data_IF_391240305972
#
_entry.id   IF_391240305972
#
_cell.length_a   1.000
_cell.length_b   1.000
_cell.length_c   1.000
_cell.angle_alpha   90.00
_cell.angle_beta   90.00
_cell.angle_gamma   90.00
#
_symmetry.space_group_name_H-M   'P 1'
#
loop_
_entity.id
_entity.type
_entity.pdbx_description
1 polymer ?
#
# COMPACT_ATOMS: atom_id res chain seq x y z
N UNK A 1 -25.35 -13.31 10.10
CA UNK A 1 -24.56 -14.16 10.63
C UNK A 1 -23.91 -13.21 11.85
N UNK A 2 -24.33 -13.88 13.41
CA UNK A 2 -23.24 -12.91 14.15
C UNK A 2 -21.29 -13.68 14.48
N UNK A 3 -20.87 -12.56 14.41
CA UNK A 3 -19.55 -12.52 14.20
C UNK A 3 -19.19 -12.58 16.01
N UNK A 4 -19.29 -13.47 16.71
CA UNK A 4 -19.63 -13.46 17.54
C UNK A 4 -18.19 -14.25 19.01
N UNK A 5 -17.05 -13.67 18.46
CA UNK A 5 -15.85 -13.99 19.33
C UNK A 5 -14.96 -12.65 19.52
N UNK A 6 -14.46 -12.03 19.84
CA UNK A 6 -13.51 -10.91 20.09
C UNK A 6 -11.69 -11.75 20.30
N UNK A 7 -11.14 -12.34 19.29
CA UNK A 7 -10.11 -13.20 19.12
C UNK A 7 -8.95 -11.73 19.39
N UNK A 8 -8.46 -11.36 20.73
CA UNK A 8 -7.37 -10.34 20.61
C UNK A 8 -6.58 -10.68 20.23
N UNK A 9 -5.53 -10.16 18.81
CA UNK A 9 -4.91 -10.68 18.63
C UNK A 9 -3.60 -9.83 19.08
N UNK A 10 -2.35 -10.97 19.40
CA UNK A 10 -1.32 -10.82 19.97
C UNK A 10 -0.28 -10.74 18.61
N UNK A 11 0.22 -9.66 18.10
CA UNK A 11 1.31 -9.60 17.24
C UNK A 11 2.46 -9.71 17.30
N UNK A 12 3.13 -10.82 17.94
CA UNK A 12 4.88 -11.59 17.65
C UNK A 12 5.19 -10.66 16.29
N UNK A 13 5.96 -9.88 16.39
CA UNK A 13 7.23 -9.53 15.41
C UNK A 13 8.48 -9.56 16.01
N UNK A 14 9.31 -10.80 15.50
CA UNK A 14 10.70 -10.83 15.79
C UNK A 14 11.44 -10.19 15.03
N UNK A 15 12.01 -8.75 15.25
CA UNK A 15 13.56 -8.39 14.38
C UNK A 15 14.61 -8.68 15.28
N UNK A 16 15.10 -8.86 14.44
CA UNK A 16 16.88 -9.02 14.84
C UNK A 16 17.83 -8.48 14.60
N UNK A 17 18.36 -7.08 15.50
CA UNK A 17 19.14 -6.60 15.39
C UNK A 17 20.61 -7.21 14.73
N UNK A 18 20.78 -7.54 13.84
CA UNK A 18 21.86 -7.33 13.00
C UNK A 18 21.99 -7.46 11.66
N UNK A 19 22.63 -6.54 11.22
CA UNK A 19 23.41 -6.23 9.20
C UNK A 19 24.31 -6.98 9.29
N UNK A 20 24.63 -8.31 10.33
CA UNK A 20 25.94 -9.47 10.01
C UNK A 20 26.01 -11.06 10.33
N UNK A 21 24.51 -11.71 9.75
CA UNK A 21 24.31 -12.85 9.65
C UNK A 21 25.09 -13.43 9.00
N UNK A 22 26.36 -13.07 8.79
CA UNK A 22 27.12 -13.61 7.58
C UNK A 22 28.16 -14.15 8.55
N UNK A 23 28.21 -14.36 9.71
CA UNK A 23 29.26 -14.94 10.12
C UNK A 23 29.12 -15.17 11.42
N UNK A 24 29.74 -16.53 11.97
CA UNK A 24 30.20 -16.98 13.10
C UNK A 24 28.62 -17.57 14.25
N UNK A 25 28.04 -18.79 14.14
CA UNK A 25 27.59 -19.66 15.36
C UNK A 25 28.30 -19.29 16.18
N UNK A 26 28.05 -18.76 17.53
CA UNK A 26 28.76 -18.26 18.44
C UNK A 26 27.31 -19.21 19.06
N UNK A 27 27.28 -19.59 20.27
CA UNK A 27 25.86 -20.41 21.16
C UNK A 27 25.97 -19.24 22.26
N UNK A 28 25.17 -17.93 21.57
CA UNK A 28 24.30 -16.98 22.86
C UNK A 28 23.17 -16.86 22.18
N UNK A 29 22.63 -17.12 23.20
CA UNK A 29 20.75 -16.62 22.80
C UNK A 29 21.09 -15.17 23.05
N UNK A 30 19.77 -14.94 21.50
CA UNK A 30 19.88 -13.43 21.28
C UNK A 30 18.98 -12.79 21.82
N UNK A 31 18.41 -12.05 22.58
CA UNK A 31 17.15 -11.61 23.30
C UNK A 31 16.43 -11.14 21.92
N UNK A 32 15.44 -10.80 22.17
CA UNK A 32 14.28 -10.62 20.95
C UNK A 32 13.20 -9.87 21.83
N UNK A 33 13.41 -8.74 21.40
CA UNK A 33 12.01 -7.59 22.06
C UNK A 33 10.58 -7.68 21.50
N UNK A 34 9.76 -8.27 22.30
CA UNK A 34 7.97 -8.53 21.73
C UNK A 34 7.46 -7.02 21.87
N UNK A 35 7.14 -6.62 21.13
CA UNK A 35 5.78 -5.29 21.63
C UNK A 35 4.69 -5.60 21.49
N UNK A 36 3.68 -5.53 22.39
CA UNK A 36 2.25 -5.91 22.21
C UNK A 36 1.34 -4.73 22.10
N UNK A 37 0.62 -4.80 21.44
CA UNK A 37 -0.70 -4.20 21.94
C UNK A 37 -1.95 -4.85 21.74
N UNK A 38 -2.11 -4.31 23.45
CA UNK A 38 -3.33 -5.29 23.77
C UNK A 38 -4.43 -4.42 24.31
N UNK A 39 -5.58 -4.89 24.14
CA UNK A 39 -6.64 -4.18 24.18
C UNK A 39 -7.44 -4.37 25.75
N UNK A 40 -6.55 -5.25 26.48
CA UNK A 40 -6.81 -5.32 27.97
C UNK A 40 -5.37 -5.37 28.73
N UNK A 41 -5.48 -4.18 28.98
CA UNK A 41 -4.95 -3.59 30.17
C UNK A 41 -5.92 -4.15 31.89
N UNK A 42 -5.43 -4.38 32.91
CA UNK A 42 -6.23 -4.84 33.83
C UNK A 42 -7.13 -3.48 34.25
N UNK A 43 -6.97 -2.17 33.22
CA UNK A 43 -7.92 -0.77 33.95
C UNK A 43 -9.07 -0.38 32.12
N UNK A 44 -8.94 -1.72 31.60
CA UNK A 44 -9.81 -1.54 30.45
C UNK A 44 -9.36 -0.22 29.61
N UNK A 45 -7.85 0.12 29.40
CA UNK A 45 -7.29 1.05 29.09
C UNK A 45 -6.03 0.13 27.48
N UNK A 46 -6.95 0.22 26.01
CA UNK A 46 -5.67 -0.12 25.31
C UNK A 46 -3.99 0.05 25.24
N UNK A 47 -3.25 -0.31 25.48
CA UNK A 47 -1.75 -0.55 25.42
C UNK A 47 -1.58 -0.03 24.39
N UNK A 48 -0.56 1.17 23.35
CA UNK A 48 -0.65 1.55 22.44
C UNK A 48 1.24 1.13 22.36
N UNK A 49 1.83 -0.09 21.62
CA UNK A 49 3.36 -0.34 21.60
C UNK A 49 3.78 -0.63 23.06
N UNK A 50 3.32 -1.39 23.62
CA UNK A 50 3.82 -1.86 24.89
C UNK A 50 5.13 -2.76 24.98
N UNK A 51 6.13 -2.69 25.45
CA UNK A 51 7.65 -3.83 25.24
C UNK A 51 7.34 -4.60 26.45
N UNK A 52 6.86 -5.86 25.86
CA UNK A 52 6.61 -7.14 26.35
C UNK A 52 8.46 -7.33 27.01
N UNK A 53 8.25 -8.51 28.02
CA UNK A 53 9.78 -9.10 28.29
C UNK A 53 10.21 -9.85 27.82
N UNK A 54 11.60 -9.66 27.31
CA UNK A 54 12.20 -10.82 25.64
C UNK A 54 11.70 -11.87 25.70
N UNK A 55 11.73 -12.50 24.62
CA UNK A 55 11.68 -14.15 24.37
C UNK A 55 13.16 -14.20 23.86
N UNK A 56 13.52 -15.13 24.73
CA UNK A 56 14.65 -16.26 24.78
C UNK A 56 14.72 -16.96 23.19
N UNK A 57 15.55 -16.63 22.15
CA UNK A 57 15.95 -17.54 21.35
C UNK A 57 17.07 -18.57 21.96
N UNK A 58 16.62 -19.89 22.26
CA UNK A 58 17.08 -20.93 22.08
C UNK A 58 17.42 -21.73 20.88
N UNK A 59 19.22 -21.87 20.61
CA UNK A 59 19.54 -22.38 19.03
C UNK A 59 18.98 -23.54 19.12
N UNK A 60 18.50 -23.84 17.26
CA UNK A 60 17.97 -25.10 17.55
C UNK A 60 19.47 -26.17 17.56
N UNK A 61 19.47 -26.74 18.39
CA UNK A 61 20.75 -27.31 18.63
C UNK A 61 20.55 -29.13 17.23
N UNK A 62 20.95 -29.58 16.75
CA UNK A 62 20.26 -31.14 15.98
C UNK A 62 20.58 -31.82 17.28
N UNK A 63 19.92 -32.16 18.32
CA UNK A 63 20.43 -33.33 19.42
C UNK A 63 20.34 -34.29 18.54
N UNK A 64 21.49 -34.81 18.32
CA UNK A 64 21.85 -36.39 18.39
C UNK A 64 21.20 -36.97 19.80
N UNK A 65 20.06 -38.34 19.46
CA UNK A 65 19.97 -38.67 20.97
C UNK A 65 19.20 -37.98 22.11
N UNK A 66 18.63 -36.94 22.03
CA UNK A 66 17.50 -37.00 23.31
C UNK A 66 15.84 -36.90 22.89
N UNK A 67 14.85 -37.31 22.91
CA UNK A 67 13.54 -37.08 22.22
C UNK A 67 13.40 -36.04 23.49
N UNK A 68 12.86 -34.78 22.76
CA UNK A 68 12.37 -33.31 23.35
C UNK A 68 11.48 -33.75 24.74
N UNK A 69 11.41 -33.47 26.34
CA UNK A 69 10.46 -33.57 26.80
C UNK A 69 9.26 -33.34 26.77
N UNK A 70 8.21 -34.11 26.85
CA UNK A 70 6.95 -33.87 26.13
C UNK A 70 6.59 -32.28 26.69
N UNK A 71 5.77 -31.13 26.13
CA UNK A 71 5.54 -30.10 26.51
C UNK A 71 4.85 -29.65 27.48
N UNK A 72 5.09 -29.21 28.73
CA UNK A 72 4.31 -29.34 30.01
C UNK A 72 3.20 -28.13 29.26
N UNK A 73 1.90 -28.69 29.58
CA UNK A 73 1.14 -28.51 28.73
C UNK A 73 -0.10 -26.66 28.72
N UNK A 74 1.14 -25.70 29.28
CA UNK A 74 0.83 -24.23 29.10
C UNK A 74 1.61 -23.34 28.51
N UNK A 75 2.63 -23.55 28.35
CA UNK A 75 3.99 -22.84 27.30
C UNK A 75 3.66 -22.83 25.61
N UNK A 76 3.28 -22.14 24.93
CA UNK A 76 3.51 -21.27 23.60
C UNK A 76 4.70 -21.63 23.28
N UNK A 77 5.19 -22.24 22.15
CA UNK A 77 6.48 -22.36 21.71
C UNK A 77 6.90 -21.93 20.27
N UNK A 78 7.33 -20.93 20.01
CA UNK A 78 7.62 -20.36 18.70
C UNK A 78 8.96 -20.99 18.21
N UNK A 79 9.52 -21.62 17.20
CA UNK A 79 10.12 -21.84 16.61
C UNK A 79 10.22 -21.16 15.33
N UNK A 80 12.01 -20.54 15.61
CA UNK A 80 12.41 -19.80 14.43
C UNK A 80 13.19 -20.53 13.37
N UNK A 81 13.20 -20.72 12.10
CA UNK A 81 14.31 -21.41 11.08
C UNK A 81 14.71 -20.85 10.19
N UNK A 82 15.61 -19.89 10.43
CA UNK A 82 16.37 -18.91 9.78
C UNK A 82 17.46 -19.55 8.00
N UNK A 83 17.39 -20.94 8.07
CA UNK A 83 17.26 -21.77 7.13
C UNK A 83 16.48 -21.86 5.76
N UNK A 84 15.52 -21.53 6.24
CA UNK A 84 14.05 -21.55 4.98
C UNK A 84 14.48 -20.14 5.10
N UNK A 85 14.23 -19.44 3.52
CA UNK A 85 13.89 -18.28 3.05
C UNK A 85 12.53 -18.11 2.48
N UNK A 86 11.98 -16.67 2.50
CA UNK A 86 10.88 -16.72 1.13
C UNK A 86 11.39 -15.19 0.84
N UNK A 87 10.45 -14.44 0.73
CA UNK A 87 10.57 -13.30 -0.02
C UNK A 87 11.67 -11.85 1.10
N UNK A 88 12.12 -11.19 0.23
CA UNK A 88 12.53 -10.22 0.39
C UNK A 88 11.37 -9.11 0.39
N UNK A 89 11.44 -8.03 1.98
CA UNK A 89 10.58 -7.68 1.80
C UNK A 89 11.25 -5.75 1.06
N UNK A 90 10.10 -5.21 0.00
CA UNK A 90 10.50 -3.98 -0.37
C UNK A 90 10.30 -2.80 0.82
N UNK A 91 9.07 -3.37 1.52
CA UNK A 91 8.83 -1.77 1.82
C UNK A 91 7.43 -1.98 3.04
N UNK A 92 7.16 -0.86 3.35
CA UNK A 92 5.38 -0.68 4.02
C UNK A 92 5.33 1.00 3.78
N UNK A 93 4.34 1.88 3.27
CA UNK A 93 4.12 3.12 2.84
C UNK A 93 2.56 3.13 3.35
N UNK A 94 2.19 4.40 2.45
CA UNK A 94 0.63 5.00 2.42
C UNK A 94 0.73 5.63 0.52
N UNK A 95 -0.56 5.95 0.36
CA UNK A 95 -0.99 6.95 -0.68
C UNK A 95 -0.74 8.64 -0.21
N UNK A 96 -0.30 9.54 -1.36
CA UNK A 96 -0.48 10.93 -1.27
C UNK A 96 -1.90 11.06 -1.90
N UNK A 97 -2.46 10.96 -2.16
CA UNK A 97 -4.12 11.69 -2.86
C UNK A 97 -3.78 12.54 -2.32
N UNK A 98 -5.05 13.50 -3.19
CA UNK A 98 -5.33 14.59 -3.34
C UNK A 98 -5.92 15.04 -1.91
N UNK A 99 -7.02 14.40 -1.32
CA UNK A 99 -7.28 14.34 -0.02
C UNK A 99 -6.24 14.53 1.22
N UNK A 100 -5.79 13.36 0.77
CA UNK A 100 -3.84 13.39 2.07
C UNK A 100 -3.58 15.11 2.07
N UNK A 101 -3.48 15.42 0.59
CA UNK A 101 -2.52 16.69 0.82
C UNK A 101 -3.30 17.89 0.71
N UNK A 102 -4.13 17.88 0.74
CA UNK A 102 -5.53 18.46 1.43
C UNK A 102 -5.62 19.30 2.43
N UNK A 103 -5.53 18.00 3.33
CA UNK A 103 -5.33 17.99 5.02
C UNK A 103 -4.07 18.60 5.41
N UNK A 104 -3.01 17.61 4.45
CA UNK A 104 -2.00 18.16 5.06
C UNK A 104 -1.35 19.63 4.77
N UNK A 105 -2.05 20.34 4.02
CA UNK A 105 -1.25 21.80 3.73
C UNK A 105 -1.98 22.36 4.36
N UNK A 106 -3.19 22.24 5.19
CA UNK A 106 -3.80 23.39 6.24
C UNK A 106 -3.63 22.92 7.46
N UNK A 107 -2.57 21.63 7.72
CA UNK A 107 -1.68 22.22 9.16
C UNK A 107 -1.09 23.25 9.25
N UNK A 108 -0.60 23.58 10.49
CA UNK A 108 0.50 24.43 11.08
C UNK A 108 1.43 24.25 10.21
N UNK A 109 2.43 24.54 9.91
CA UNK A 109 4.33 24.07 9.91
C UNK A 109 4.33 23.25 10.24
N UNK A 110 4.34 23.37 11.72
CA UNK A 110 4.86 22.10 12.64
C UNK A 110 3.55 21.21 12.32
N UNK A 111 3.19 20.78 12.50
CA UNK A 111 1.86 19.80 12.33
C UNK A 111 1.91 18.99 10.86
N UNK A 112 2.55 19.72 9.33
CA UNK A 112 2.67 19.45 8.60
C UNK A 112 4.57 18.52 8.88
N UNK A 113 5.47 19.26 9.58
CA UNK A 113 6.47 18.43 9.79
C UNK A 113 6.13 17.05 10.87
N UNK A 114 5.62 16.67 11.97
CA UNK A 114 5.18 16.49 12.47
C UNK A 114 4.17 14.89 12.08
N UNK A 115 3.80 15.25 10.60
CA UNK A 115 3.40 14.12 9.79
C UNK A 115 3.83 13.73 9.07
N UNK A 116 4.71 14.24 8.90
CA UNK A 116 6.27 13.61 7.96
C UNK A 116 7.14 12.62 8.43
N UNK A 117 7.30 13.47 9.87
CA UNK A 117 7.99 12.48 10.69
C UNK A 117 7.84 11.17 11.54
N UNK A 118 6.26 11.60 11.75
CA UNK A 118 5.88 10.57 12.13
C UNK A 118 5.57 8.70 11.28
N UNK A 119 5.53 9.60 9.82
CA UNK A 119 5.46 8.16 8.61
C UNK A 119 6.81 7.62 8.22
N UNK A 120 7.66 9.12 7.81
CA UNK A 120 9.20 8.68 7.48
C UNK A 120 10.51 8.77 8.00
N UNK A 121 10.76 9.30 9.03
CA UNK A 121 11.69 9.43 10.12
C UNK A 121 12.17 7.98 10.61
N UNK A 122 13.49 8.55 10.90
CA UNK A 122 13.83 6.78 11.88
C UNK A 122 13.06 6.06 12.90
N UNK A 123 12.66 5.03 13.20
CA UNK A 123 12.14 4.13 14.15
C UNK A 123 12.72 4.65 15.50
N UNK A 124 14.08 5.17 15.36
CA UNK A 124 14.84 5.13 16.95
C UNK A 124 14.14 6.89 16.66
N UNK A 125 13.63 7.71 16.40
CA UNK A 125 13.03 9.02 16.23
C UNK A 125 11.81 8.83 16.53
N UNK A 126 11.06 7.90 16.78
CA UNK A 126 9.69 7.73 16.91
C UNK A 126 8.99 7.49 15.31
N UNK A 127 9.12 7.47 14.27
CA UNK A 127 8.88 7.53 12.85
C UNK A 127 8.78 5.84 12.55
N UNK A 128 7.95 5.85 11.37
CA UNK A 128 7.31 4.14 11.20
C UNK A 128 8.81 3.88 10.40
N UNK A 129 9.44 4.73 9.88
CA UNK A 129 10.43 4.40 8.77
C UNK A 129 9.88 4.06 7.36
N UNK A 130 8.25 4.61 7.07
CA UNK A 130 7.85 4.27 5.59
C UNK A 130 9.01 4.79 4.28
N UNK A 131 8.76 3.78 3.31
CA UNK A 131 9.67 3.44 2.09
C UNK A 131 9.14 3.17 0.86
N UNK A 132 7.74 2.88 0.77
CA UNK A 132 6.80 3.21 -0.11
C UNK A 132 5.82 4.47 -0.40
N UNK A 133 5.56 4.44 -1.38
CA UNK A 133 4.31 5.64 -1.56
C UNK A 133 3.85 5.24 -2.67
N UNK A 134 2.02 5.47 -2.77
CA UNK A 134 1.83 5.60 -3.82
C UNK A 134 0.78 7.05 -4.07
N UNK A 135 0.94 7.21 -5.55
CA UNK A 135 0.60 8.12 -6.28
C UNK A 135 -0.77 8.37 -7.32
N UNK A 136 -2.27 8.50 -7.20
CA UNK A 136 -2.64 8.57 -8.04
C UNK A 136 -2.33 9.42 -9.52
N UNK A 137 -2.41 8.99 -10.56
CA UNK A 137 -1.94 9.45 -11.76
C UNK A 137 -3.77 9.42 -12.38
N UNK A 138 -3.56 11.20 -12.09
CA UNK A 138 -5.08 12.05 -12.30
C UNK A 138 -5.63 11.70 -11.28
N UNK A 139 -7.02 12.39 -11.36
CA UNK A 139 -7.84 12.38 -9.96
C UNK A 139 -8.43 11.00 -9.76
N UNK A 140 -8.93 10.39 -8.68
CA UNK A 140 -9.50 9.50 -7.43
C UNK A 140 -10.70 9.93 -7.21
N UNK A 141 -11.80 9.01 -6.35
CA UNK A 141 -12.22 9.38 -5.79
C UNK A 141 -12.09 10.47 -4.33
N UNK A 142 -10.78 10.25 -3.95
CA UNK A 142 -10.47 11.24 -2.83
C UNK A 142 -9.36 12.29 -3.50
N UNK A 143 -10.13 12.99 -4.47
CA UNK A 143 -10.17 14.17 -5.23
C UNK A 143 -11.04 14.75 -4.69
N UNK A 144 -10.92 16.42 -4.80
CA UNK A 144 -11.95 17.34 -4.62
C UNK A 144 -12.63 17.47 -5.40
N UNK A 145 -12.08 16.82 -6.72
CA UNK A 145 -13.11 16.81 -8.34
C UNK A 145 -12.43 16.22 -9.25
N UNK A 146 -13.35 15.59 -9.91
CA UNK A 146 -12.60 15.23 -11.36
C UNK A 146 -11.51 15.82 -12.21
N UNK A 147 -10.38 15.12 -12.44
CA UNK A 147 -9.26 15.54 -13.53
C UNK A 147 -8.25 15.09 -13.93
N UNK A 148 -7.91 15.06 -15.22
CA UNK A 148 -6.79 14.38 -15.98
C UNK A 148 -6.08 15.53 -16.33
N UNK A 149 -5.14 15.23 -16.69
CA UNK A 149 -3.57 16.00 -17.11
C UNK A 149 -4.05 16.01 -18.83
N UNK A 150 -4.99 15.69 -19.42
CA UNK A 150 -5.10 16.03 -20.46
C UNK A 150 -6.92 15.87 -21.33
N UNK A 151 -7.28 16.95 -20.68
CA UNK A 151 -8.71 17.41 -21.01
C UNK A 151 -9.32 17.96 -22.48
N UNK A 152 -8.66 17.71 -23.59
CA UNK A 152 -8.86 18.34 -25.03
C UNK A 152 -9.17 17.10 -25.81
N UNK A 153 -10.57 17.14 -25.98
CA UNK A 153 -11.31 15.90 -26.97
C UNK A 153 -10.62 15.59 -28.31
N UNK A 154 -10.40 14.59 -28.28
CA UNK A 154 -9.51 13.66 -29.54
C UNK A 154 -8.41 14.06 -29.40
N UNK A 155 -7.06 14.67 -28.57
CA UNK A 155 -5.93 14.97 -28.38
C UNK A 155 -4.80 13.36 -27.98
N UNK A 156 -5.04 13.18 -29.54
CA UNK A 156 -4.32 11.53 -30.01
C UNK A 156 -3.03 11.69 -29.58
N UNK A 157 -2.32 12.84 -30.18
CA UNK A 157 -0.76 13.28 -30.08
C UNK A 157 -0.50 13.56 -29.17
N UNK A 158 -1.66 14.02 -27.79
CA UNK A 158 -1.08 14.60 -26.47
C UNK A 158 -0.71 16.32 -26.71
N UNK A 159 -0.95 16.83 -27.42
CA UNK A 159 -0.58 18.00 -27.66
C UNK A 159 -0.60 18.90 -26.61
N UNK A 160 -1.98 18.80 -25.70
CA UNK A 160 -2.93 19.53 -24.65
C UNK A 160 -2.43 19.07 -23.26
N UNK A 161 -1.51 18.03 -22.96
CA UNK A 161 -1.25 17.67 -21.69
C UNK A 161 -0.43 18.34 -21.01
N UNK A 162 -0.65 18.61 -19.89
CA UNK A 162 -0.37 19.57 -18.83
C UNK A 162 1.35 18.99 -18.38
N UNK A 163 2.17 19.47 -18.96
CA UNK A 163 3.83 18.62 -18.74
C UNK A 163 3.90 19.18 -17.68
N UNK A 164 3.44 19.86 -17.07
CA UNK A 164 3.88 20.34 -15.51
C UNK A 164 2.86 20.01 -14.61
N UNK A 165 2.33 18.84 -14.55
CA UNK A 165 1.40 18.34 -13.70
C UNK A 165 0.87 19.38 -12.13
N UNK A 166 -0.09 20.99 -13.19
CA UNK A 166 0.15 22.14 -12.53
C UNK A 166 -0.80 21.83 -11.15
N UNK A 167 -1.95 20.99 -11.38
CA UNK A 167 -3.05 20.78 -10.39
C UNK A 167 -2.10 20.30 -9.16
N UNK A 168 -1.33 18.96 -9.26
CA UNK A 168 -0.95 18.15 -8.53
C UNK A 168 0.57 19.31 -7.42
N UNK A 169 1.12 20.25 -8.51
CA UNK A 169 1.98 21.33 -7.41
C UNK A 169 0.96 22.11 -7.11
N UNK A 170 -0.11 22.44 -7.38
CA UNK A 170 -1.12 23.48 -6.72
C UNK A 170 -2.00 22.93 -5.27
N UNK A 171 -2.39 21.31 -5.57
CA UNK A 171 -2.84 21.32 -4.78
C UNK A 171 -2.23 20.36 -3.16
N UNK A 172 -1.07 20.07 -3.41
CA UNK A 172 0.11 19.98 -2.71
C UNK A 172 0.48 18.73 -2.32
N UNK A 173 0.14 17.72 -3.43
CA UNK A 173 0.33 16.17 -3.75
C UNK A 173 2.04 16.48 -4.04
N UNK A 174 2.31 17.15 -4.93
CA UNK A 174 4.16 17.16 -5.11
C UNK A 174 4.66 17.66 -3.80
N UNK A 175 4.34 19.06 -3.17
CA UNK A 175 5.27 19.44 -1.95
C UNK A 175 5.15 18.01 -1.03
N UNK A 176 3.80 17.65 -0.63
CA UNK A 176 3.65 16.99 0.51
C UNK A 176 4.91 15.05 -0.22
N UNK A 177 4.88 15.23 -1.15
CA UNK A 177 6.11 14.07 -1.35
C UNK A 177 7.15 14.18 -1.41
N UNK A 178 7.50 15.74 -1.51
CA UNK A 178 8.54 15.90 -1.52
C UNK A 178 9.14 16.14 -0.04
N UNK A 179 8.30 16.21 0.86
CA UNK A 179 8.56 16.36 1.66
C UNK A 179 8.54 15.04 2.51
N UNK A 180 8.01 14.15 2.20
CA UNK A 180 8.26 12.62 2.71
C UNK A 180 9.73 12.44 1.96
N UNK A 181 9.82 12.13 1.27
CA UNK A 181 11.17 12.86 0.09
C UNK A 181 12.73 13.35 1.35
N UNK A 182 12.89 14.02 1.91
CA UNK A 182 13.15 15.04 2.68
C UNK A 182 13.53 14.05 4.01
N UNK A 183 12.66 13.70 4.56
CA UNK A 183 12.19 12.99 5.76
C UNK A 183 13.54 11.70 5.32
N UNK A 184 13.00 10.50 4.33
CA UNK A 184 13.62 9.62 4.10
C UNK A 184 15.26 9.78 3.67
N UNK A 185 15.60 11.11 3.01
CA UNK A 185 17.02 11.48 2.67
C UNK A 185 17.75 11.32 4.13
N UNK A 186 17.41 12.22 5.09
CA UNK A 186 17.80 12.45 6.45
C UNK A 186 17.61 11.92 7.04
N UNK A 187 17.05 10.33 7.15
CA UNK A 187 17.14 8.97 7.53
C UNK A 187 18.31 8.31 7.01
N UNK A 188 19.03 8.41 5.91
CA UNK A 188 19.96 7.70 5.58
C UNK A 188 19.53 6.12 5.01
N UNK A 189 20.42 5.32 3.92
CA UNK A 189 19.85 4.01 3.52
C UNK A 189 18.49 3.87 2.69
N UNK A 190 18.40 4.89 1.83
CA UNK A 190 17.57 4.73 0.65
C UNK A 190 16.34 5.93 0.18
N UNK A 191 15.93 5.45 -0.92
CA UNK A 191 15.50 6.91 -1.56
C UNK A 191 13.60 6.08 -1.01
N UNK A 192 12.82 6.99 -1.36
CA UNK A 192 10.90 6.46 -1.20
C UNK A 192 11.05 6.00 -2.53
N UNK A 193 10.29 5.08 -2.47
CA UNK A 193 9.87 4.11 -3.60
C UNK A 193 8.62 4.31 -4.21
N UNK A 194 8.59 5.17 -5.06
CA UNK A 194 7.05 5.50 -5.74
C UNK A 194 6.50 5.07 -6.48
N UNK A 195 4.98 4.63 -6.62
CA UNK A 195 4.60 3.73 -7.20
C UNK A 195 3.08 4.59 -7.89
N UNK A 196 3.03 4.68 -9.39
CA UNK A 196 1.59 5.35 -9.66
C UNK A 196 0.27 4.24 -9.76
N UNK A 197 -0.72 4.68 -9.87
CA UNK A 197 -1.76 3.75 -10.23
C UNK A 197 -2.65 5.06 -11.13
N UNK A 198 -3.00 4.95 -12.60
CA UNK A 198 -4.08 5.63 -12.73
C UNK A 198 -5.85 5.17 -12.50
N UNK A 199 -6.72 5.57 -12.51
CA UNK A 199 -7.59 5.56 -11.95
C UNK A 199 -8.95 5.42 -12.98
N UNK A 200 -8.68 6.57 -13.79
CA UNK A 200 -9.52 6.48 -15.35
C UNK A 200 -8.43 7.11 -16.48
N UNK A 201 -8.84 6.83 -17.27
CA UNK A 201 -8.10 7.35 -18.75
C UNK A 201 -8.95 8.81 -18.35
N UNK A 202 -8.21 10.10 -19.46
CA UNK A 202 -9.13 10.83 -19.66
C UNK A 202 -10.47 10.38 -20.77
N UNK A 203 -11.59 11.30 -20.27
CA UNK A 203 -12.50 10.95 -20.76
C UNK A 203 -13.26 10.75 -22.29
N UNK A 204 -12.25 11.20 -22.97
CA UNK A 204 -12.42 11.08 -24.82
C UNK A 204 -11.53 10.02 -24.88
N UNK A 205 -11.36 9.08 -23.91
CA UNK A 205 -10.59 7.71 -24.55
C UNK A 205 -11.50 7.01 -24.26
N UNK A 206 -12.59 7.43 -23.20
CA UNK A 206 -13.34 6.27 -22.68
C UNK A 206 -15.07 5.84 -23.60
N UNK A 207 -15.35 4.81 -23.64
CA UNK A 207 -16.32 4.17 -24.46
C UNK A 207 -17.42 3.57 -23.07
N UNK A 208 -18.85 3.83 -23.50
CA UNK A 208 -20.13 2.94 -22.62
C UNK A 208 -19.64 1.43 -22.87
N UNK A 209 -19.62 0.36 -21.68
CA UNK A 209 -19.63 -1.10 -21.75
C UNK A 209 -21.02 -1.44 -22.19
N UNK A 210 -21.05 -2.08 -23.30
CA UNK A 210 -22.05 -3.31 -23.74
C UNK A 210 -22.29 -4.47 -23.46
N UNK A 211 -22.76 -5.12 -23.18
CA UNK A 211 -24.71 -4.44 -22.71
C UNK A 211 -23.79 -3.66 -21.31
N UNK A 212 -24.75 -2.88 -20.86
CA UNK A 212 -24.56 -1.67 -19.90
C UNK A 212 -24.76 -2.97 -18.90
N UNK A 213 -23.49 -2.90 -17.95
CA UNK A 213 -23.19 -3.24 -16.78
C UNK A 213 -23.62 -2.53 -15.90
N UNK A 214 -24.40 -2.66 -14.43
CA UNK A 214 -24.68 -2.14 -13.79
C UNK A 214 -23.66 -1.46 -13.02
N UNK A 215 -22.55 -1.13 -13.73
CA UNK A 215 -21.81 0.36 -13.68
C UNK A 215 -22.84 1.18 -12.36
N UNK A 216 -22.60 1.72 -11.37
CA UNK A 216 -23.22 2.35 -10.71
C UNK A 216 -22.49 4.38 -11.04
N UNK A 217 -22.44 4.91 -11.72
CA UNK A 217 -22.42 5.95 -12.15
C UNK A 217 -22.68 6.90 -13.73
N UNK A 218 -22.59 8.10 -13.68
CA UNK A 218 -23.01 8.46 -15.09
C UNK A 218 -22.03 8.64 -15.99
N UNK A 219 -20.59 7.98 -15.63
CA UNK A 219 -19.56 8.43 -16.60
C UNK A 219 -19.68 7.14 -17.35
N UNK A 220 -18.79 6.88 -18.91
CA UNK A 220 -18.24 5.39 -19.63
C UNK A 220 -17.20 4.93 -18.59
N UNK A 221 -17.21 3.54 -18.53
CA UNK A 221 -16.14 3.04 -17.91
C UNK A 221 -15.44 2.10 -18.68
N UNK A 222 -15.39 1.62 -20.22
CA UNK A 222 -14.52 1.14 -20.82
C UNK A 222 -13.34 2.10 -21.43
N UNK A 223 -12.45 1.45 -21.92
CA UNK A 223 -11.67 2.35 -22.50
C UNK A 223 -11.84 1.93 -24.11
N UNK A 224 -11.89 3.02 -25.37
CA UNK A 224 -11.81 2.44 -26.74
C UNK A 224 -10.05 2.17 -27.02
N UNK A 225 -10.38 0.91 -27.23
CA UNK A 225 -8.95 -0.28 -27.66
C UNK A 225 -8.70 0.23 -28.94
N UNK A 226 -9.59 0.13 -30.24
CA UNK A 226 -8.95 0.67 -31.82
C UNK A 226 -8.35 2.15 -31.05
N UNK A 227 -8.61 2.66 -30.70
CA UNK A 227 -8.22 4.76 -30.83
C UNK A 227 -7.45 4.90 -29.73
N UNK A 228 -7.28 4.54 -28.73
CA UNK A 228 -6.65 4.84 -27.14
C UNK A 228 -5.54 4.34 -26.84
N UNK A 229 -5.52 3.13 -26.76
CA UNK A 229 -4.23 2.50 -26.21
C UNK A 229 -3.23 2.76 -26.86
N UNK A 230 -2.60 3.66 -28.17
CA UNK A 230 -1.71 3.93 -28.19
C UNK A 230 -1.20 5.17 -27.51
N UNK A 231 -2.25 6.49 -27.40
CA UNK A 231 -2.16 7.55 -26.51
C UNK A 231 -1.94 7.09 -25.36
N UNK A 232 -2.98 6.18 -25.07
CA UNK A 232 -3.31 5.87 -23.39
C UNK A 232 -1.03 5.63 -22.77
N UNK A 233 -0.94 4.77 -23.74
CA UNK A 233 0.11 4.20 -23.52
C UNK A 233 1.40 5.06 -23.35
N UNK A 234 1.26 6.18 -24.29
CA UNK A 234 2.24 7.82 -24.24
C UNK A 234 2.24 8.34 -22.80
N UNK A 235 0.18 8.64 -22.32
CA UNK A 235 0.45 9.13 -21.28
C UNK A 235 1.03 9.10 -20.36
N UNK A 236 0.73 7.66 -19.91
CA UNK A 236 1.68 7.12 -18.78
C UNK A 236 3.34 7.81 -19.11
N UNK A 237 4.20 7.53 -19.98
CA UNK A 237 5.41 8.41 -20.52
C UNK A 237 6.05 9.73 -20.12
N UNK A 238 4.39 10.39 -20.30
CA UNK A 238 4.42 11.92 -20.52
C UNK A 238 4.36 12.15 -19.12
N UNK A 239 3.19 11.39 -18.09
CA UNK A 239 3.27 11.81 -16.76
C UNK A 239 4.21 11.46 -15.76
N UNK A 240 4.68 10.28 -15.81
CA UNK A 240 6.22 9.81 -15.38
C UNK A 240 7.45 11.16 -15.63
N UNK A 241 7.38 11.57 -17.01
CA UNK A 241 8.53 12.54 -17.02
C UNK A 241 8.53 14.10 -15.90
N UNK A 242 6.84 14.05 -16.22
CA UNK A 242 6.23 15.63 -15.57
C UNK A 242 6.34 15.50 -13.78
N UNK A 243 6.10 14.03 -13.30
CA UNK A 243 6.69 13.96 -12.04
C UNK A 243 8.37 13.83 -11.92
N UNK A 244 8.96 13.43 -12.45
CA UNK A 244 10.73 13.55 -12.68
C UNK A 244 10.92 15.07 -12.76
N UNK A 245 10.55 15.89 -13.61
CA UNK A 245 10.78 17.31 -13.18
C UNK A 245 10.75 17.62 -12.48
N UNK A 246 10.06 17.43 -11.63
CA UNK A 246 9.58 17.83 -9.89
C UNK A 246 10.54 17.19 -8.80
N UNK A 247 11.26 16.35 -9.35
CA UNK A 247 12.37 15.16 -8.69
C UNK A 247 11.67 14.01 -8.03
N UNK A 248 10.39 13.86 -8.49
CA UNK A 248 9.93 12.50 -8.00
C UNK A 248 10.24 11.37 -9.52
N UNK A 249 11.03 9.91 -8.71
CA UNK A 249 11.27 9.54 -9.28
C UNK A 249 10.47 8.16 -8.95
N UNK A 250 9.87 7.72 -10.17
CA UNK A 250 8.52 6.63 -10.16
C UNK A 250 9.28 5.55 -10.26
N UNK A 251 9.07 4.44 -9.51
CA UNK A 251 9.99 2.65 -9.71
C UNK A 251 8.98 2.18 -10.12
N UNK A 252 7.35 2.28 -10.34
CA UNK A 252 6.44 1.09 -10.86
C UNK A 252 5.36 2.08 -11.09
N UNK A 253 4.64 2.01 -12.41
CA UNK A 253 3.40 1.64 -12.47
C UNK A 253 2.21 0.46 -12.36
N UNK A 254 1.45 0.90 -12.05
CA UNK A 254 0.19 -0.52 -12.20
C UNK A 254 -0.62 -0.03 -13.52
N UNK A 255 -1.16 -1.23 -14.17
CA UNK A 255 -2.00 -0.92 -15.64
C UNK A 255 -2.85 -0.09 -15.31
N UNK A 256 -3.93 0.17 -14.02
CA UNK A 256 -4.79 0.39 -13.89
C UNK A 256 -5.07 0.21 -12.27
N UNK A 257 -5.52 1.24 -11.95
CA UNK A 257 -6.49 0.79 -10.16
C UNK A 257 -8.11 0.27 -10.48
N UNK A 258 -8.09 -1.16 -9.87
CA UNK A 258 -9.28 -1.31 -10.01
C UNK A 258 -9.98 -1.85 -10.80
N UNK A 259 -9.18 -2.43 -12.50
CA UNK A 259 -9.64 -2.56 -13.34
C UNK A 259 -11.08 -3.70 -13.46
N UNK A 260 -11.57 -4.03 -12.50
CA UNK A 260 -12.88 -4.95 -12.29
C UNK A 260 -13.79 -3.88 -11.40
N UNK A 261 -13.81 -2.72 -11.19
CA UNK A 261 -14.88 -1.98 -10.33
C UNK A 261 -15.58 -1.18 -11.72
N UNK A 262 -16.99 -0.75 -11.84
CA UNK A 262 -17.89 -0.65 -12.44
C UNK A 262 -18.28 0.58 -10.89
N UNK A 263 -17.97 1.36 -10.84
CA UNK A 263 -18.16 2.71 -9.99
C UNK A 263 -18.36 3.88 -10.45
N UNK A 264 -19.24 4.92 -9.20
CA UNK A 264 -19.64 6.21 -9.52
C UNK A 264 -18.62 7.34 -9.42
N UNK A 265 -17.26 6.80 -9.20
CA UNK A 265 -15.88 7.78 -9.39
C UNK A 265 -14.92 7.41 -10.51
N UNK A 266 -13.69 7.78 -10.60
CA UNK A 266 -12.95 7.63 -11.70
C UNK A 266 -12.39 6.43 -11.92
N UNK A 267 -12.78 5.26 -13.08
CA UNK A 267 -12.47 3.89 -13.14
C UNK A 267 -13.14 3.48 -14.30
N UNK A 268 -11.86 2.79 -14.72
CA UNK A 268 -11.63 1.78 -16.55
C UNK A 268 -11.96 0.57 -16.32
N UNK A 269 -12.81 -0.31 -17.17
CA UNK A 269 -12.53 -1.72 -16.45
C UNK A 269 -12.10 -2.02 -17.85
N UNK A 270 -11.22 -3.40 -17.54
CA UNK A 270 -10.39 -3.99 -18.50
C UNK A 270 -10.72 -5.50 -18.22
N UNK A 271 -9.99 -6.26 -19.48
CA UNK A 271 -10.01 -7.76 -19.06
C UNK A 271 -9.02 -8.46 -18.45
N UNK A 272 -8.72 -9.40 -18.08
CA UNK A 272 -7.31 -9.56 -18.16
C UNK A 272 -6.18 -9.70 -19.62
N UNK A 273 -7.38 -10.25 -20.52
CA UNK A 273 -6.90 -10.26 -21.76
C UNK A 273 -6.08 -8.92 -22.56
N UNK A 274 -7.32 -8.01 -22.03
CA UNK A 274 -6.71 -6.93 -22.58
C UNK A 274 -5.64 -6.04 -22.20
N UNK A 275 -5.76 -6.25 -20.46
CA UNK A 275 -4.58 -5.59 -19.87
C UNK A 275 -3.60 -6.56 -20.58
N UNK A 276 -3.24 -7.59 -20.74
CA UNK A 276 -2.35 -8.63 -21.30
C UNK A 276 -1.36 -7.70 -22.71
N UNK A 277 -2.84 -7.56 -23.79
CA UNK A 277 -2.17 -6.94 -25.03
C UNK A 277 -2.10 -5.86 -24.56
N UNK A 278 -2.36 -4.55 -24.02
CA UNK A 278 -2.40 -3.44 -24.04
C UNK A 278 -0.46 -3.13 -23.18
N UNK A 279 0.15 -4.23 -22.66
CA UNK A 279 1.04 -4.35 -22.23
C UNK A 279 2.39 -4.88 -23.36
N UNK A 280 1.97 -5.55 -23.67
CA UNK A 280 2.27 -6.54 -25.11
C UNK A 280 2.28 -5.27 -26.38
N UNK A 281 1.51 -4.40 -26.65
CA UNK A 281 1.20 -4.45 -28.07
C UNK A 281 1.89 -2.35 -27.79
N UNK A 282 1.61 -2.32 -26.38
CA UNK A 282 1.19 -0.49 -26.40
C UNK A 282 2.32 -0.29 -25.01
N UNK A 283 2.39 -0.65 -23.70
CA UNK A 283 2.44 0.16 -22.44
C UNK A 283 4.09 -0.56 -22.65
N UNK A 284 4.46 -1.57 -22.88
CA UNK A 284 5.79 -2.37 -22.25
C UNK A 284 6.62 -1.67 -23.32
N UNK A 285 5.96 -1.87 -24.87
CA UNK A 285 6.88 -1.26 -25.87
C UNK A 285 7.72 0.26 -25.69
N UNK A 286 6.39 1.12 -24.91
CA UNK A 286 6.77 2.85 -24.83
C UNK A 286 7.44 3.17 -23.65
N UNK A 287 7.02 2.08 -22.32
CA UNK A 287 8.07 2.47 -21.57
C UNK A 287 9.70 1.69 -21.19
N UNK A 288 10.09 0.97 -22.13
CA UNK A 288 10.69 0.04 -22.13
C UNK A 288 11.77 0.88 -22.90
N UNK A 289 11.17 1.96 -24.11
CA UNK A 289 11.92 2.85 -24.88
C UNK A 289 12.34 4.36 -24.21
N UNK A 290 11.60 4.90 -23.68
CA UNK A 290 10.99 6.15 -23.07
C UNK A 290 11.26 6.05 -21.69
N UNK A 291 11.07 5.53 -20.94
CA UNK A 291 11.21 5.34 -19.25
C UNK A 291 11.56 3.80 -18.71
N UNK A 292 13.54 3.92 -19.33
CA UNK A 292 14.57 2.46 -18.63
C UNK A 292 14.42 2.08 -17.59
N UNK A 293 13.88 1.33 -16.69
CA UNK A 293 13.66 1.01 -15.19
C UNK A 293 12.30 1.46 -14.77
N UNK A 294 11.45 1.98 -15.41
CA UNK A 294 10.32 1.64 -14.57
C UNK A 294 9.29 0.43 -14.75
N UNK A 295 9.39 -0.12 -13.73
CA UNK A 295 8.09 -1.36 -13.65
C UNK A 295 6.87 -1.02 -13.83
N UNK A 296 6.37 -2.36 -14.65
CA UNK A 296 4.44 -2.39 -14.72
C UNK A 296 4.53 -3.89 -13.94
N UNK A 297 3.49 -3.02 -13.14
CA UNK A 297 2.93 -3.97 -12.04
C UNK A 297 1.33 -4.53 -12.34
N UNK A 298 1.22 -5.35 -12.87
CA UNK A 298 -0.27 -5.82 -13.38
C UNK A 298 -1.65 -5.99 -12.46
N UNK A 299 -2.88 -6.43 -12.76
CA UNK A 299 -3.90 -6.66 -11.21
C UNK A 299 -4.29 -5.45 -10.77
N UNK A 300 -3.72 -4.85 -9.63
CA UNK A 300 -4.05 -3.60 -8.77
C UNK A 300 -5.62 -3.84 -8.08
N UNK A 301 -5.89 -4.90 -7.36
CA UNK A 301 -7.46 -5.10 -7.35
C UNK A 301 -7.30 -6.15 -6.26
N UNK A 302 -8.67 -6.41 -5.89
CA UNK A 302 -9.20 -7.11 -4.70
C UNK A 302 -8.69 -8.99 -5.10
N UNK A 303 -7.52 -9.16 -3.62
CA UNK A 303 -6.88 -10.59 -4.36
C UNK A 303 -7.83 -11.68 -4.62
N UNK A 304 -9.35 -11.64 -4.85
CA UNK A 304 -9.96 -12.93 -5.37
C UNK A 304 -9.85 -13.38 -6.61
N UNK A 305 -9.01 -12.49 -7.59
CA UNK A 305 -9.30 -13.24 -9.07
C UNK A 305 -7.42 -12.74 -9.59
N UNK A 306 -6.69 -12.00 -8.55
CA UNK A 306 -4.95 -12.24 -8.80
C UNK A 306 -4.58 -13.50 -9.33
N UNK A 307 -4.52 -14.53 -9.44
CA UNK A 307 -3.96 -15.63 -10.69
C UNK A 307 -4.80 -15.40 -11.81
N UNK A 308 -5.99 -15.76 -11.84
CA UNK A 308 -6.18 -15.18 -13.70
C UNK A 308 -5.84 -13.96 -13.88
N UNK A 309 -5.58 -12.78 -13.21
CA UNK A 309 -4.68 -11.96 -13.83
C UNK A 309 -3.61 -11.84 -14.36
N UNK A 310 -3.04 -12.61 -13.30
CA UNK A 310 -1.32 -12.96 -13.55
C UNK A 310 -1.17 -13.69 -14.46
N UNK A 311 -2.41 -14.66 -15.05
CA UNK A 311 -2.15 -16.15 -15.61
C UNK A 311 -2.18 -15.41 -16.97
N UNK A 312 -2.78 -15.03 -17.28
CA UNK A 312 -3.18 -13.77 -18.69
C UNK A 312 -1.22 -12.90 -19.14
N UNK A 313 -1.17 -12.08 -17.93
CA UNK A 313 -0.20 -11.39 -18.22
C UNK A 313 1.11 -12.39 -18.12
N UNK A 314 1.58 -13.42 -17.29
CA UNK A 314 2.57 -14.14 -17.57
C UNK A 314 2.62 -15.49 -18.87
N UNK A 315 1.82 -16.11 -19.13
CA UNK A 315 1.38 -16.89 -20.10
C UNK A 315 1.82 -16.57 -21.57
N UNK A 316 0.97 -15.17 -21.81
CA UNK A 316 1.56 -14.34 -22.97
C UNK A 316 3.38 -13.69 -22.63
N UNK A 317 4.37 -14.11 -23.61
CA UNK A 317 6.17 -13.94 -22.99
C UNK A 317 6.60 -12.47 -23.86
N UNK A 318 5.47 -11.88 -24.83
CA UNK A 318 5.96 -10.93 -25.20
C UNK A 318 5.43 -9.56 -24.41
N UNK A 319 4.21 -9.88 -23.61
CA UNK A 319 3.28 -9.33 -22.69
C UNK A 319 4.48 -9.72 -20.97
N UNK A 320 4.56 -10.94 -20.52
CA UNK A 320 5.61 -11.27 -19.44
C UNK A 320 6.88 -10.49 -19.11
N UNK A 321 7.74 -10.10 -20.42
CA UNK A 321 8.71 -9.55 -20.35
C UNK A 321 8.65 -8.23 -20.04
N UNK A 322 7.77 -7.60 -19.95
CA UNK A 322 7.47 -6.22 -19.35
C UNK A 322 6.90 -6.14 -17.75
N UNK A 323 6.29 -7.43 -17.55
CA UNK A 323 5.43 -7.09 -15.97
C UNK A 323 6.57 -7.41 -15.03
N UNK A 324 6.52 -7.03 -14.08
CA UNK A 324 7.62 -7.34 -12.99
C UNK A 324 6.67 -8.08 -11.79
N UNK A 325 5.36 -7.82 -11.50
CA UNK A 325 4.82 -8.55 -10.31
C UNK A 325 3.59 -8.33 -10.68
N UNK A 326 2.28 -8.68 -9.58
CA UNK A 326 0.77 -8.35 -9.66
C UNK A 326 1.09 -7.14 -7.99
N UNK A 327 -0.30 -6.55 -8.50
CA UNK A 327 -0.39 -5.65 -7.13
C UNK A 327 -1.96 -6.22 -6.49
N UNK A 328 -2.13 -6.19 -4.98
CA UNK A 328 -3.69 -6.36 -5.01
C UNK A 328 -4.12 -5.65 -3.94
N UNK A 329 -5.55 -5.79 -3.52
CA UNK A 329 -6.01 -4.97 -2.51
C UNK A 329 -7.09 -6.00 -1.01
N UNK A 330 -7.00 -5.30 -0.54
CA UNK A 330 -7.65 -5.89 0.88
C UNK A 330 -9.19 -6.20 0.80
N UNK A 331 -9.84 -5.26 0.35
CA UNK A 331 -11.16 -5.02 0.22
C UNK A 331 -12.09 -6.32 -0.17
N UNK A 332 -11.60 -7.53 -0.69
CA UNK A 332 -12.45 -8.87 -0.66
C UNK A 332 -11.78 -9.86 0.08
N UNK A 333 -11.64 -9.60 1.29
CA UNK A 333 -11.01 -10.16 2.35
C UNK A 333 -9.41 -11.17 2.40
N UNK A 334 -9.16 -11.78 3.03
CA UNK A 334 -7.62 -12.72 3.04
C UNK A 334 -7.04 -13.27 1.91
N UNK A 335 -8.22 -13.86 1.20
CA UNK A 335 -7.74 -15.00 -0.21
C UNK A 335 -6.63 -15.42 -0.04
N UNK A 336 -6.10 -16.24 1.03
CA UNK A 336 -4.66 -16.79 1.10
C UNK A 336 -4.31 -18.06 0.11
N UNK A 337 -5.47 -18.54 -0.52
CA UNK A 337 -4.87 -19.43 -1.87
C UNK A 337 -4.27 -18.49 -2.89
N UNK A 338 -4.93 -17.52 -3.13
CA UNK A 338 -5.07 -16.56 -4.34
C UNK A 338 -3.41 -16.37 -4.60
N UNK A 339 -3.42 -16.20 -4.03
CA UNK A 339 -2.20 -15.24 -3.64
C UNK A 339 -0.80 -16.65 -3.69
N UNK A 340 -0.87 -17.54 -3.26
CA UNK A 340 0.12 -18.60 -3.34
C UNK A 340 0.07 -19.41 -4.86
N UNK A 341 -0.97 -19.53 -5.17
CA UNK A 341 -1.32 -19.44 -6.55
C UNK A 341 -0.61 -18.91 -7.57
N UNK A 342 -1.13 -17.41 -7.54
CA UNK A 342 -0.44 -16.55 -8.15
C UNK A 342 1.30 -16.81 -8.36
N UNK A 343 1.53 -16.62 -6.99
CA UNK A 343 3.14 -17.28 -6.51
C UNK A 343 4.10 -18.42 -7.58
N UNK A 344 2.91 -19.29 -7.17
CA UNK A 344 3.22 -20.45 -7.65
C UNK A 344 3.45 -20.50 -9.53
N UNK A 345 2.35 -19.53 -10.21
CA UNK A 345 2.41 -19.33 -11.95
C UNK A 345 3.54 -18.54 -11.91
N UNK A 346 4.16 -17.41 -11.17
CA UNK A 346 5.95 -17.07 -12.05
C UNK A 346 6.60 -16.70 -10.83
N UNK A 347 7.49 -18.07 -9.81
CA UNK A 347 7.82 -17.18 -8.50
C UNK A 347 8.97 -16.18 -8.52
N UNK A 348 9.42 -15.72 -9.69
CA UNK A 348 10.21 -14.54 -9.80
C UNK A 348 9.65 -13.45 -9.99
N UNK A 349 8.74 -13.15 -10.22
CA UNK A 349 7.47 -11.97 -10.39
C UNK A 349 6.68 -11.56 -8.53
N UNK A 350 6.69 -10.36 -8.32
CA UNK A 350 6.56 -9.92 -7.09
C UNK A 350 5.14 -10.13 -7.18
N UNK A 351 4.46 -9.75 -5.39
CA UNK A 351 2.86 -9.41 -5.09
C UNK A 351 3.26 -8.54 -4.09
N UNK A 352 2.59 -7.18 -4.45
CA UNK A 352 2.78 -6.18 -3.88
C UNK A 352 1.33 -6.13 -3.14
N UNK A 353 0.66 -5.46 -1.80
CA UNK A 353 -0.50 -5.40 -1.35
C UNK A 353 -0.10 -3.76 -1.70
N UNK A 354 -1.29 -2.83 -2.85
CA UNK A 354 -0.83 -2.13 -3.23
C UNK A 354 -1.90 -1.02 -2.86
N UNK A 355 -3.26 -1.34 -1.77
CA UNK A 355 -3.84 -0.72 -1.12
C UNK A 355 -4.69 -1.15 -0.12
N UNK A 356 -5.13 -0.78 1.01
CA UNK A 356 -5.82 -1.01 1.99
C UNK A 356 -6.33 0.16 3.05
N UNK A 357 -7.48 0.18 3.36
CA UNK A 357 -8.36 0.50 4.10
C UNK A 357 -9.50 0.82 4.53
N UNK A 358 -9.83 0.90 5.78
CA UNK A 358 -11.47 0.97 6.72
C UNK A 358 -12.34 2.07 6.48
N UNK A 359 -13.13 1.49 5.26
CA UNK A 359 -14.22 2.53 4.92
C UNK A 359 -15.61 2.75 5.63
N UNK A 360 -16.17 3.59 5.52
CA UNK A 360 -17.87 4.29 6.08
C UNK A 360 -17.46 5.22 7.07
N UNK A 361 -16.47 6.26 6.83
CA UNK A 361 -15.83 6.99 7.58
C UNK A 361 -14.89 6.75 8.92
N UNK A 362 -14.81 7.73 9.63
CA UNK A 362 -13.46 7.58 10.74
C UNK A 362 -14.34 7.63 11.86
N UNK A 363 -13.64 6.31 12.95
CA UNK A 363 -14.36 6.10 14.03
C UNK A 363 -12.71 5.79 14.75
N UNK A 364 -13.31 6.89 15.82
CA UNK A 364 -12.82 7.38 16.73
C UNK A 364 -12.67 6.38 17.99
N UNK A 365 -11.85 6.14 18.95
CA UNK A 365 -11.10 5.54 19.98
C UNK A 365 -12.66 5.74 21.21
N UNK A 366 -13.45 7.08 21.40
CA UNK A 366 -14.72 7.20 21.81
C UNK A 366 -15.16 7.41 20.53
N UNK A 367 -16.60 7.05 21.25
CA UNK A 367 -17.54 6.60 22.22
C UNK A 367 -17.33 4.92 22.21
N UNK A 368 -16.69 4.08 20.86
CA UNK A 368 -16.52 2.92 20.56
C UNK A 368 -15.02 2.42 20.17
N UNK A 369 -14.66 2.16 21.39
CA UNK A 369 -13.15 1.43 21.39
C UNK A 369 -12.62 0.45 21.39
N UNK A 370 -14.09 -0.35 21.01
CA UNK A 370 -14.15 -1.91 20.60
C UNK A 370 -13.50 -1.64 19.11
N UNK A 371 -14.32 -1.02 18.27
CA UNK A 371 -14.76 -1.09 16.78
C UNK A 371 -13.68 -0.43 16.61
N UNK A 372 -13.16 1.01 16.79
CA UNK A 372 -11.68 1.47 16.89
C UNK A 372 -10.49 0.72 16.71
N UNK A 373 -10.53 -0.65 17.84
CA UNK A 373 -9.43 -1.15 17.70
C UNK A 373 -9.27 -2.33 16.64
N UNK A 374 -10.77 -2.97 16.63
CA UNK A 374 -10.81 -3.68 15.55
C UNK A 374 -10.31 -3.50 14.49
N UNK A 375 -10.74 -2.34 14.07
CA UNK A 375 -10.11 -1.49 12.64
C UNK A 375 -8.83 -2.13 12.30
N UNK A 376 -7.82 -1.49 13.46
CA UNK A 376 -6.32 -1.64 13.38
C UNK A 376 -6.04 -3.13 13.77
N UNK A 377 -6.60 -4.18 13.84
CA UNK A 377 -6.54 -5.45 14.24
C UNK A 377 -7.02 -6.50 12.73
N UNK A 378 -7.87 -5.93 12.23
CA UNK A 378 -8.13 -6.40 10.73
C UNK A 378 -6.86 -6.38 9.38
N UNK A 379 -6.21 -4.93 9.65
CA UNK A 379 -5.27 -3.91 9.01
C UNK A 379 -4.04 -4.63 9.54
N UNK A 380 -3.73 -5.17 10.48
CA UNK A 380 -2.43 -5.87 10.81
C UNK A 380 -2.61 -7.28 10.74
N UNK A 381 -3.73 -8.22 10.83
CA UNK A 381 -4.22 -9.14 10.17
C UNK A 381 -3.86 -9.49 8.45
N UNK A 382 -4.02 -8.46 8.00
CA UNK A 382 -4.13 -8.29 6.54
C UNK A 382 -2.47 -8.02 6.12
N UNK A 383 -1.71 -7.65 6.68
CA UNK A 383 -0.43 -7.11 6.53
C UNK A 383 0.20 -8.63 6.68
N UNK A 384 -0.28 -9.34 7.84
CA UNK A 384 0.47 -10.53 8.43
C UNK A 384 0.26 -11.85 7.71
N UNK A 385 -1.06 -11.73 7.01
CA UNK A 385 -1.42 -12.73 5.98
C UNK A 385 -0.64 -13.01 4.66
N UNK A 386 -0.81 -11.53 4.33
CA UNK A 386 -0.02 -10.88 2.76
C UNK A 386 1.23 -11.33 2.72
N UNK A 387 2.21 -11.38 3.94
CA UNK A 387 3.40 -11.58 4.20
C UNK A 387 3.81 -13.23 4.05
N UNK A 388 2.82 -13.95 4.92
CA UNK A 388 2.70 -15.31 5.01
C UNK A 388 2.66 -15.56 3.75
N UNK A 389 1.66 -14.95 2.52
CA UNK A 389 1.26 -15.49 1.00
C UNK A 389 2.33 -14.38 0.53
N UNK A 390 3.46 -14.72 0.21
CA UNK A 390 4.76 -13.82 -0.55
C UNK A 390 4.60 -12.68 -0.92
N UNK A 391 3.77 -11.23 -0.12
CA UNK A 391 3.59 -10.44 -0.70
C UNK A 391 5.25 -9.62 -0.36
N UNK A 392 5.72 -8.88 -0.78
CA UNK A 392 6.62 -8.20 -0.76
C UNK A 392 6.69 -6.96 -0.18
N UNK A 393 5.66 -6.36 0.53
CA UNK A 393 5.43 -4.96 0.86
C UNK A 393 3.58 -4.86 1.18
N UNK A 394 3.62 -3.79 1.59
CA UNK A 394 2.08 -3.14 1.96
C UNK A 394 1.67 -1.73 2.20
N UNK A 395 0.73 -1.41 1.31
CA UNK A 395 0.57 -0.13 1.55
C UNK A 395 -0.82 0.51 1.93
N UNK A 396 -0.79 1.00 2.48
CA UNK A 396 -1.90 1.66 3.51
C UNK A 396 -2.46 3.21 2.35
N UNK A 397 -3.75 3.54 2.79
CA UNK A 397 -4.55 4.20 1.63
C UNK A 397 -4.34 5.60 2.08
N UNK A 398 -4.98 6.75 2.25
CA UNK A 398 -4.90 7.90 2.44
C UNK A 398 -3.82 7.78 3.70
N UNK A 399 -2.67 8.95 3.87
CA UNK A 399 -2.05 8.67 5.03
C UNK A 399 -2.59 9.93 5.88
N UNK A 400 -3.38 10.72 5.59
CA UNK A 400 -3.93 11.49 6.82
C UNK A 400 -5.25 12.01 5.66
N UNK A 401 -6.78 12.36 6.85
CA UNK A 401 -7.85 12.58 6.36
C UNK A 401 -8.20 13.38 7.56
N UNK A 402 -9.52 14.23 7.25
CA UNK A 402 -10.13 15.12 8.12
C UNK A 402 -10.72 14.41 8.93
N UNK A 403 -11.84 14.76 10.18
CA UNK A 403 -12.67 14.37 11.02
C UNK A 403 -13.73 13.31 10.46
N UNK A 404 -14.00 13.74 9.57
CA UNK A 404 -14.73 13.11 8.57
C UNK A 404 -14.30 11.66 7.44
N UNK A 405 -13.09 11.75 7.64
CA UNK A 405 -12.84 11.14 6.38
C UNK A 405 -12.42 11.08 5.24
N UNK A 406 -12.38 12.52 4.73
CA UNK A 406 -12.25 13.41 3.71
C UNK A 406 -11.38 14.35 3.22
N UNK A 407 -11.23 15.11 2.31
CA UNK A 407 -12.32 15.37 1.51
C UNK A 407 -12.18 13.70 0.47
N UNK A 408 -13.42 13.78 -0.72
CA UNK A 408 -13.64 12.71 -0.96
C UNK A 408 -15.16 13.02 -2.14
N UNK A 409 -14.75 13.22 -3.39
CA UNK A 409 -15.84 14.06 -4.22
C UNK A 409 -16.95 13.03 -4.60
N UNK A 410 -16.79 11.73 -4.40
CA UNK A 410 -18.03 10.57 -4.00
C UNK A 410 -18.60 10.29 -2.94
N UNK A 411 -17.97 10.94 -2.21
CA UNK A 411 -18.44 10.94 -0.59
C UNK A 411 -18.35 9.24 -0.11
N UNK A 412 -17.12 8.65 -0.71
CA UNK A 412 -17.02 7.11 -0.17
C UNK A 412 -15.80 7.73 0.46
N UNK A 413 -16.50 8.02 2.03
CA UNK A 413 -15.26 8.71 3.36
C UNK A 413 -15.15 6.91 3.52
N UNK A 414 -13.21 7.56 4.14
CA UNK A 414 -12.80 6.03 4.89
C UNK A 414 -11.92 6.63 6.45
N UNK A 415 -11.43 6.04 6.71
CA UNK A 415 -10.46 5.79 8.01
C UNK A 415 -8.98 6.86 7.57
N UNK A 416 -8.35 7.14 8.64
CA UNK A 416 -6.98 7.03 8.12
C UNK A 416 -6.14 6.70 8.95
N UNK A 417 -4.49 6.32 9.18
CA UNK A 417 -4.15 6.23 10.20
C UNK A 417 -3.80 7.43 10.83
N UNK A 418 -4.03 8.82 10.50
CA UNK A 418 -3.58 10.01 10.97
C UNK A 418 -5.02 10.84 10.97
N UNK A 419 -5.66 11.33 11.85
CA UNK A 419 -6.76 12.34 11.64
C UNK A 419 -6.43 13.74 11.77
N UNK A 420 -6.72 14.71 10.80
CA UNK A 420 -6.42 15.92 11.24
C UNK A 420 -7.60 16.91 11.77
N UNK A 421 -7.63 17.07 12.39
CA UNK A 421 -8.36 18.23 13.09
C UNK A 421 -8.02 19.62 13.28
N UNK A 422 -7.24 20.37 12.39
CA UNK A 422 -6.69 21.77 12.99
C UNK A 422 -7.78 22.68 13.99
N UNK A 423 -8.95 23.19 14.03
CA UNK A 423 -9.67 23.37 14.75
C UNK A 423 -9.73 22.42 16.44
N UNK A 424 -9.47 21.24 16.59
CA UNK A 424 -9.47 20.25 17.89
C UNK A 424 -10.74 20.61 17.79
N UNK A 425 -12.17 20.41 17.50
CA UNK A 425 -13.69 20.17 17.22
C UNK A 425 -13.44 18.64 18.31
N UNK A 426 -12.88 17.85 18.26
CA UNK A 426 -13.26 16.96 18.81
C UNK A 426 -12.37 16.96 20.24
N UNK A 427 -11.25 17.67 20.69
CA UNK A 427 -10.61 17.89 21.98
C UNK A 427 -9.36 17.38 22.15
N UNK A 428 -8.89 15.97 21.33
CA UNK A 428 -7.72 15.25 20.90
C UNK A 428 -6.75 15.69 20.67
N UNK A 429 -6.30 17.08 20.15
CA UNK A 429 -5.27 18.42 19.53
C UNK A 429 -5.47 17.99 17.91
N UNK A 430 -4.53 18.87 17.39
CA UNK A 430 -4.73 18.82 15.99
C UNK A 430 -4.48 17.70 15.26
N UNK A 431 -3.86 16.67 15.73
CA UNK A 431 -3.56 15.90 15.06
C UNK A 431 -4.08 14.25 15.92
N UNK A 432 -4.91 13.53 15.44
CA UNK A 432 -5.36 12.01 16.35
C UNK A 432 -4.72 10.87 15.78
N UNK A 433 -4.05 10.33 16.95
CA UNK A 433 -3.03 8.84 15.73
C UNK A 433 -3.91 7.88 16.09
N UNK A 434 -4.68 7.27 15.53
CA UNK A 434 -5.45 5.86 15.18
C UNK A 434 -4.69 4.59 15.95
N UNK A 435 -5.64 3.92 16.01
CA UNK A 435 -4.54 2.80 16.84
C UNK A 435 -3.97 1.74 15.35
N UNK A 436 -4.85 1.79 14.09
CA UNK A 436 -4.21 1.79 13.05
C UNK A 436 -2.62 2.12 12.53
N UNK A 437 -2.14 3.15 12.69
CA UNK A 437 -1.07 3.72 12.87
C UNK A 437 -0.39 3.01 13.93
N UNK A 438 -0.59 2.71 15.06
CA UNK A 438 0.46 2.18 15.99
C UNK A 438 0.73 0.69 15.47
N UNK A 439 -0.81 -0.08 14.94
CA UNK A 439 -0.27 -1.64 14.16
C UNK A 439 0.32 -1.37 13.31
N UNK A 440 -0.08 -0.63 12.36
CA UNK A 440 1.25 -0.50 10.67
C UNK A 440 2.68 -0.14 11.14
N UNK A 441 2.59 0.45 12.88
CA UNK A 441 4.37 0.97 12.92
C UNK A 441 5.11 -0.28 13.86
N UNK A 442 4.05 -1.44 13.67
CA UNK A 442 4.73 -3.12 14.54
C UNK A 442 5.16 -3.20 13.44
N UNK A 443 4.91 -3.22 12.26
CA UNK A 443 5.46 -3.79 10.89
C UNK A 443 6.66 -2.95 10.13
N UNK A 444 6.41 -1.48 10.03
CA UNK A 444 7.27 -0.60 9.50
C UNK A 444 8.21 -0.79 9.94
N UNK A 445 8.33 -0.77 11.48
CA UNK A 445 9.26 -0.30 12.36
C UNK A 445 10.92 -1.35 12.47
N UNK A 446 9.95 -2.43 12.65
CA UNK A 446 10.83 -3.52 12.72
C UNK A 446 11.37 -4.28 11.69
N UNK A 447 10.90 -4.32 10.25
CA UNK A 447 10.82 -5.39 9.59
C UNK A 447 11.06 -3.97 7.75
N UNK A 448 12.56 -3.36 8.05
CA UNK A 448 12.87 -2.66 6.85
C UNK A 448 13.27 -3.29 5.64
N UNK A 449 12.96 -2.51 4.96
CA UNK A 449 13.29 -3.25 3.16
C UNK A 449 14.79 -3.77 3.64
N UNK A 450 14.83 -4.97 2.51
CA UNK A 450 15.80 -6.37 2.59
C UNK A 450 15.49 -6.99 3.88
N UNK A 451 14.61 -6.49 4.85
CA UNK A 451 14.32 -7.85 5.23
C UNK A 451 14.18 -9.42 4.55
N UNK A 452 14.43 -10.31 5.09
CA UNK A 452 14.10 -11.97 4.28
C UNK A 452 13.04 -12.19 5.13
N UNK A 453 11.89 -13.26 4.88
CA UNK A 453 10.97 -13.60 5.69
C UNK A 453 11.38 -15.10 5.89
#
# INVERSE_FOLDING_TARGET
MPFGTAYGYALLLAASSSATAAAAATAGAVPLTITETSPISADGVPRLLARLPGVELLPMRPKKNSKPAPPTTDQITVIINSTTTYQTILGFGGAFTEAAAHNWIRLSPRDRAEVMRLYFAKPSEGGHGYTLGRVPINSCDFSVRPYTFDEVAGDRELEHFDTTVSHDVANGIVPMIQAAQREVAQRGGGALTMFASPWSPPAWMKIPLLPPTGARGPAPSGISIARCLGPWAKYFSLWIDAYQRHGIRIWAVTIQNEPMAAVGWESCLWSANNSAAFVRDHLGPVLAREQPGVLIIGYDHNKDKVAKWAKALYEDPLAAQYVAGVAVHWYGGLKTESLDETHALAPGKFILASEACNCGGVVFEQPDARRWWARAEDLALDILVDLLHWAVGWTDWNLILDITGGPNHAHNLCDANIIADPPNARGHGTLTLQASFYFQGHFSRFIPPGSIR
#
